data_IF_726896796170
#
_entry.id   IF_726896796170
#
_cell.length_a   1.000
_cell.length_b   1.000
_cell.length_c   1.000
_cell.angle_alpha   90.00
_cell.angle_beta   90.00
_cell.angle_gamma   90.00
#
_symmetry.space_group_name_H-M   'P 1'
#
loop_
_entity.id
_entity.type
_entity.pdbx_description
1 polymer ?
#
# COMPACT_ATOMS: atom_id res chain seq x y z
N UNK A 1 22.82 -9.98 8.56
CA UNK A 1 21.81 -10.64 9.52
C UNK A 1 21.27 -9.92 10.25
N UNK A 2 20.15 -9.92 9.87
CA UNK A 2 19.03 -9.03 10.85
C UNK A 2 17.42 -9.76 10.71
N UNK A 3 17.41 -10.85 11.94
CA UNK A 3 16.83 -12.22 11.47
C UNK A 3 15.27 -11.57 12.34
N UNK A 4 14.48 -11.19 11.81
CA UNK A 4 12.85 -10.73 12.05
C UNK A 4 12.12 -11.40 11.22
N UNK A 5 11.99 -12.32 10.65
CA UNK A 5 11.50 -13.16 9.66
C UNK A 5 10.37 -13.69 10.72
N UNK A 6 9.19 -13.46 10.44
CA UNK A 6 7.82 -14.01 11.23
C UNK A 6 7.91 -15.42 9.97
N UNK A 7 7.53 -16.46 11.16
CA UNK A 7 7.60 -17.83 9.85
C UNK A 7 6.13 -17.66 9.47
N UNK A 8 6.23 -18.34 7.97
CA UNK A 8 5.11 -18.01 6.36
C UNK A 8 3.87 -18.90 6.91
N UNK A 9 3.97 -19.42 8.27
CA UNK A 9 2.56 -20.14 9.14
C UNK A 9 1.71 -19.27 10.20
N UNK A 10 2.35 -18.24 10.18
CA UNK A 10 1.18 -17.17 11.63
C UNK A 10 0.24 -16.81 10.61
N UNK A 11 -1.24 -16.24 10.74
CA UNK A 11 -2.57 -16.54 10.25
C UNK A 11 -1.93 -15.06 10.04
N UNK A 12 -2.04 -14.46 8.91
CA UNK A 12 -1.73 -12.74 8.46
C UNK A 12 -3.20 -12.17 8.60
N UNK A 13 -3.48 -11.69 9.26
CA UNK A 13 -4.53 -10.53 9.75
C UNK A 13 -5.09 -9.56 8.70
N UNK A 14 -5.78 -10.41 8.02
CA UNK A 14 -6.73 -9.59 7.18
C UNK A 14 -8.36 -10.60 7.25
N UNK A 15 -8.36 -10.84 8.49
CA UNK A 15 -9.70 -12.37 8.47
C UNK A 15 -9.47 -13.39 7.65
N UNK A 16 -8.24 -13.64 7.28
CA UNK A 16 -8.07 -15.09 6.58
C UNK A 16 -8.39 -14.57 4.78
N UNK A 17 -9.10 -13.56 4.68
CA UNK A 17 -8.93 -13.63 3.33
C UNK A 17 -7.66 -13.06 2.13
N UNK A 18 -6.58 -13.15 2.78
CA UNK A 18 -5.41 -13.03 2.13
C UNK A 18 -5.03 -14.81 1.50
N UNK A 19 -5.46 -16.02 2.14
CA UNK A 19 -5.45 -17.05 1.84
C UNK A 19 -6.36 -17.25 0.57
N UNK A 20 -7.25 -16.64 -0.03
CA UNK A 20 -8.15 -17.18 -0.65
C UNK A 20 -7.45 -16.38 -2.14
N UNK A 21 -6.10 -15.96 -2.38
CA UNK A 21 -5.54 -15.62 -3.24
C UNK A 21 -4.01 -16.65 -3.31
N UNK A 22 -3.57 -16.82 -2.44
CA UNK A 22 -2.44 -18.70 -2.95
C UNK A 22 -2.86 -19.16 -4.04
N UNK A 23 -2.81 -18.87 -4.82
CA UNK A 23 -2.65 -19.88 -6.19
C UNK A 23 -1.62 -20.84 -6.08
N UNK A 24 -2.05 -21.73 -5.32
CA UNK A 24 -1.16 -23.36 -5.92
C UNK A 24 -1.30 -23.65 -7.29
N UNK A 25 0.17 -23.26 -7.73
CA UNK A 25 0.63 -24.05 -8.92
C UNK A 25 0.55 -25.49 -8.60
N UNK A 26 -1.34 -25.89 -9.45
CA UNK A 26 -1.07 -28.00 -9.25
C UNK A 26 0.01 -28.28 -10.81
N UNK A 27 0.71 -28.78 -9.94
CA UNK A 27 1.75 -29.75 -10.39
C UNK A 27 1.13 -30.97 -11.12
N UNK A 28 1.11 -30.89 -12.35
CA UNK A 28 0.35 -31.77 -13.62
C UNK A 28 1.63 -32.48 -13.91
N UNK A 29 1.50 -33.66 -12.76
CA UNK A 29 2.33 -34.78 -12.77
C UNK A 29 1.92 -35.65 -13.90
N UNK A 30 2.53 -36.08 -15.04
CA UNK A 30 1.93 -36.86 -16.03
C UNK A 30 1.48 -38.63 -15.70
N UNK A 31 0.78 -38.38 -16.22
CA UNK A 31 -0.28 -40.16 -15.75
C UNK A 31 0.59 -41.48 -16.17
N UNK A 32 0.75 -42.67 -15.67
CA UNK A 32 1.40 -43.20 -15.98
C UNK A 32 0.48 -44.85 -15.92
N UNK A 33 -0.02 -45.67 -16.53
CA UNK A 33 -0.82 -46.61 -16.59
C UNK A 33 -1.08 -47.53 -15.55
N UNK A 34 -1.78 -48.52 -15.48
CA UNK A 34 -2.44 -49.57 -14.33
C UNK A 34 -1.54 -50.58 -14.86
N UNK A 35 -1.04 -50.95 -13.33
CA UNK A 35 -0.69 -53.14 -13.50
C UNK A 35 -1.30 -53.42 -12.09
N UNK A 36 -1.57 -54.96 -11.77
CA UNK A 36 -2.11 -55.75 -10.84
C UNK A 36 -1.52 -55.74 -9.40
N UNK A 37 -2.57 -56.32 -9.05
CA UNK A 37 -2.33 -57.07 -8.03
C UNK A 37 -1.63 -57.21 -6.77
N UNK A 38 -1.81 -57.57 -5.26
CA UNK A 38 -1.45 -58.51 -4.34
C UNK A 38 -1.36 -57.92 -2.84
N UNK A 39 -2.00 -58.23 -2.14
CA UNK A 39 -2.24 -58.59 -0.49
C UNK A 39 -1.13 -58.28 0.40
N UNK A 40 -1.95 -58.33 1.45
CA UNK A 40 -1.59 -58.59 2.78
C UNK A 40 -0.48 -57.69 3.77
N UNK A 41 -1.08 -57.80 4.95
CA UNK A 41 -0.46 -57.26 6.71
C UNK A 41 -0.70 -55.89 6.91
N UNK A 42 -1.32 -55.95 8.13
CA UNK A 42 -1.08 -55.86 9.58
C UNK A 42 0.45 -54.67 10.49
N UNK A 43 0.15 -54.26 10.84
CA UNK A 43 1.02 -54.01 12.32
C UNK A 43 0.52 -52.69 12.90
N UNK A 44 0.03 -53.18 14.55
CA UNK A 44 -0.45 -52.35 15.41
C UNK A 44 0.72 -51.35 16.15
N UNK A 45 -0.19 -50.82 16.81
CA UNK A 45 0.08 -50.40 18.17
C UNK A 45 0.97 -48.70 17.65
N UNK A 46 1.13 -47.41 18.67
CA UNK A 46 1.17 -47.09 20.20
C UNK A 46 0.18 -45.87 20.76
N UNK A 47 -0.66 -45.73 21.70
CA UNK A 47 -0.98 -44.66 22.19
C UNK A 47 -0.44 -44.43 24.17
N UNK A 48 0.48 -43.71 23.92
CA UNK A 48 0.76 -43.42 25.29
C UNK A 48 0.78 -41.62 25.70
N UNK A 49 -0.02 -41.66 26.90
CA UNK A 49 -0.83 -41.38 27.99
C UNK A 49 0.65 -41.27 29.26
N UNK A 50 0.94 -39.65 29.25
CA UNK A 50 0.71 -39.32 31.18
C UNK A 50 1.26 -37.64 31.11
N UNK A 51 0.89 -37.30 31.76
CA UNK A 51 1.35 -36.82 33.48
C UNK A 51 1.55 -35.26 33.31
N UNK A 52 0.97 -34.44 33.33
CA UNK A 52 1.01 -33.69 35.23
C UNK A 52 2.63 -33.29 35.47
N UNK A 53 2.67 -31.89 35.94
CA UNK A 53 3.11 -31.53 37.07
C UNK A 53 2.91 -29.78 37.01
N UNK A 54 2.31 -29.88 38.31
CA UNK A 54 2.23 -28.21 38.67
C UNK A 54 3.32 -27.64 39.16
N UNK A 55 3.89 -26.47 38.93
CA UNK A 55 4.17 -25.48 39.82
C UNK A 55 3.77 -24.07 39.71
N UNK A 56 3.60 -23.51 40.55
CA UNK A 56 3.71 -22.22 41.52
C UNK A 56 4.21 -20.77 40.91
N UNK A 57 3.72 -19.76 41.22
CA UNK A 57 4.71 -18.63 41.40
C UNK A 57 5.40 -17.55 40.30
N UNK A 58 5.05 -16.31 39.92
CA UNK A 58 5.06 -14.96 40.46
C UNK A 58 4.66 -13.98 39.74
N UNK A 59 4.17 -13.10 39.83
CA UNK A 59 3.80 -11.58 39.26
C UNK A 59 5.28 -10.78 39.39
N UNK A 60 5.50 -10.00 38.64
CA UNK A 60 5.85 -8.37 39.63
C UNK A 60 5.08 -7.43 38.40
N UNK A 61 4.36 -7.21 39.41
CA UNK A 61 3.54 -5.69 39.24
C UNK A 61 4.58 -4.76 39.56
N UNK A 62 5.46 -3.73 39.46
CA UNK A 62 5.82 -2.10 39.43
C UNK A 62 5.50 -1.34 39.07
N UNK A 63 4.25 -0.18 39.39
CA UNK A 63 3.96 0.39 40.27
C UNK A 63 5.21 2.05 40.07
N UNK A 64 4.31 2.79 39.57
CA UNK A 64 3.95 4.53 39.66
C UNK A 64 4.83 5.33 40.75
N UNK A 65 5.33 5.81 40.05
CA UNK A 65 6.30 6.93 41.12
C UNK A 65 5.55 8.41 40.69
N UNK A 66 4.58 8.90 41.32
CA UNK A 66 3.78 9.87 41.68
C UNK A 66 5.47 10.57 42.83
N UNK A 67 5.69 12.06 42.08
CA UNK A 67 6.61 12.98 43.16
C UNK A 67 5.99 14.49 43.14
N UNK A 68 5.00 14.51 44.28
CA UNK A 68 4.44 16.08 44.78
C UNK A 68 5.51 17.31 44.91
N UNK A 69 4.52 18.11 44.48
CA UNK A 69 5.32 19.51 44.62
C UNK A 69 5.47 20.16 46.29
N UNK A 70 6.50 21.49 45.96
CA UNK A 70 5.89 22.46 46.49
C UNK A 70 7.06 23.27 47.04
N UNK A 71 7.16 24.89 47.26
CA UNK A 71 6.70 26.05 46.75
C UNK A 71 7.76 27.23 46.73
N UNK A 72 8.14 27.96 45.22
CA UNK A 72 8.54 28.62 45.57
C UNK A 72 7.90 30.26 44.73
N UNK A 73 7.74 31.10 45.73
CA UNK A 73 6.73 32.65 45.77
C UNK A 73 8.03 33.93 45.41
N UNK A 74 7.22 35.03 45.18
CA UNK A 74 7.36 35.37 44.00
C UNK A 74 8.02 36.75 44.06
N UNK A 75 8.66 36.93 42.47
CA UNK A 75 9.49 38.75 41.99
C UNK A 75 8.60 39.49 41.41
N UNK A 76 8.01 40.64 42.07
CA UNK A 76 8.28 41.52 41.53
C UNK A 76 7.77 41.69 39.77
N UNK A 77 6.52 42.36 39.86
CA UNK A 77 5.45 43.23 39.23
C UNK A 77 6.22 44.36 38.81
N UNK A 78 6.66 45.08 37.76
CA UNK A 78 7.02 46.14 37.42
C UNK A 78 6.21 45.88 35.83
N UNK A 79 4.98 47.69 36.38
CA UNK A 79 4.71 48.36 35.61
C UNK A 79 5.29 49.19 34.79
N UNK A 80 5.90 49.21 33.20
CA UNK A 80 6.08 50.70 32.84
C UNK A 80 5.35 50.72 31.18
N UNK A 81 4.50 51.82 31.41
CA UNK A 81 3.88 52.80 30.61
C UNK A 81 4.30 52.71 28.94
N UNK A 82 3.13 52.51 27.96
CA UNK A 82 2.93 53.00 26.77
C UNK A 82 4.17 54.15 26.14
N UNK A 83 4.93 53.28 25.05
CA UNK A 83 5.22 55.21 24.26
C UNK A 83 4.57 54.02 22.62
N UNK A 84 3.53 55.03 22.17
CA UNK A 84 2.94 54.45 21.02
C UNK A 84 4.20 55.16 19.80
N UNK A 85 4.67 54.46 19.20
CA UNK A 85 6.01 55.09 17.82
C UNK A 85 5.34 54.26 16.39
N UNK A 86 4.51 54.90 15.85
CA UNK A 86 3.52 54.47 14.65
C UNK A 86 4.57 54.71 13.41
N UNK A 87 5.45 53.49 12.97
CA UNK A 87 6.12 52.97 11.68
C UNK A 87 5.38 51.96 10.74
N UNK A 88 4.63 53.19 9.89
CA UNK A 88 3.59 52.74 8.72
C UNK A 88 4.40 51.73 7.62
N UNK A 89 4.92 50.42 8.23
CA UNK A 89 5.09 49.06 7.45
C UNK A 89 4.07 48.95 6.61
N UNK A 90 3.63 49.38 5.35
CA UNK A 90 2.59 48.69 4.12
C UNK A 90 2.92 47.30 4.11
N UNK A 91 2.08 46.65 4.05
CA UNK A 91 1.96 45.19 4.04
C UNK A 91 2.09 45.25 2.37
N UNK A 92 3.11 44.73 1.68
CA UNK A 92 3.08 44.46 0.74
C UNK A 92 2.19 43.27 0.17
N UNK A 93 1.18 43.57 -0.47
CA UNK A 93 0.70 42.60 -1.43
C UNK A 93 1.15 41.63 -1.54
N UNK A 94 2.29 40.60 -1.17
CA UNK A 94 2.57 39.15 -1.74
C UNK A 94 1.56 38.28 -2.49
N UNK A 95 1.40 38.79 -3.71
CA UNK A 95 -0.01 37.89 -4.74
C UNK A 95 0.70 36.66 -4.51
N UNK A 96 -0.47 35.42 -3.64
CA UNK A 96 0.12 33.95 -4.03
C UNK A 96 0.90 33.68 -5.03
N UNK A 97 2.16 33.64 -4.87
CA UNK A 97 2.98 32.78 -6.22
C UNK A 97 2.47 31.30 -6.06
N UNK A 98 2.18 31.07 -7.70
CA UNK A 98 1.73 29.84 -7.83
C UNK A 98 2.58 28.56 -6.86
N UNK A 99 1.93 27.73 -6.31
CA UNK A 99 3.08 26.40 -5.93
C UNK A 99 3.16 25.39 -6.91
N UNK A 100 4.76 26.22 -7.64
CA UNK A 100 5.39 25.53 -8.89
C UNK A 100 6.25 24.01 -7.69
N UNK A 101 5.02 22.93 -7.66
CA UNK A 101 5.84 21.71 -7.39
C UNK A 101 6.50 21.48 -9.03
N UNK A 102 7.83 21.02 -8.76
CA UNK A 102 8.41 20.99 -9.78
C UNK A 102 7.78 19.44 -10.67
N UNK A 103 7.51 19.26 -12.38
CA UNK A 103 7.22 18.51 -12.82
C UNK A 103 8.10 16.79 -12.14
N UNK A 104 7.17 16.20 -12.35
CA UNK A 104 7.62 14.27 -11.94
C UNK A 104 8.51 14.50 -12.98
N UNK A 105 9.52 13.54 -12.46
CA UNK A 105 10.04 12.55 -13.38
C UNK A 105 10.05 11.40 -13.48
N UNK A 106 8.71 10.93 -12.90
CA UNK A 106 8.31 9.81 -12.72
C UNK A 106 7.93 9.56 -14.15
N UNK A 107 7.73 8.23 -14.89
CA UNK A 107 7.75 7.99 -15.98
C UNK A 107 6.80 6.79 -16.22
N UNK A 108 5.68 6.86 -16.86
CA UNK A 108 4.17 5.73 -17.06
C UNK A 108 5.93 3.97 -17.73
N UNK A 109 5.16 3.38 -17.04
CA UNK A 109 5.73 2.15 -17.38
C UNK A 109 4.83 0.78 -17.84
N UNK A 110 4.20 1.48 -19.35
CA UNK A 110 3.23 0.61 -19.62
C UNK A 110 3.57 0.21 -21.22
N UNK A 111 4.67 -0.69 -21.21
CA UNK A 111 4.44 -1.41 -22.71
C UNK A 111 3.34 -2.34 -23.37
N UNK A 112 3.05 -2.98 -24.00
CA UNK A 112 2.19 -3.87 -24.44
C UNK A 112 2.78 -5.10 -23.76
N UNK A 113 1.18 -6.01 -23.85
CA UNK A 113 1.71 -7.18 -23.25
C UNK A 113 1.82 -7.34 -21.64
N UNK A 114 1.53 -6.52 -21.05
CA UNK A 114 1.72 -6.44 -19.49
C UNK A 114 0.53 -7.33 -18.85
N UNK A 115 1.20 -8.34 -17.85
CA UNK A 115 0.38 -9.57 -17.10
C UNK A 115 -0.47 -8.38 -15.96
N UNK A 116 0.67 -7.12 -15.53
CA UNK A 116 0.12 -6.53 -14.49
C UNK A 116 0.33 -4.81 -14.75
N UNK A 117 -0.79 -4.29 -14.09
CA UNK A 117 -0.36 -3.00 -14.43
C UNK A 117 -0.92 -2.45 -13.04
N UNK A 118 0.04 -1.44 -12.19
CA UNK A 118 0.12 -1.21 -10.81
C UNK A 118 0.17 0.03 -10.92
N UNK A 119 -1.54 0.75 -10.37
CA UNK A 119 -2.17 2.33 -10.66
C UNK A 119 -2.00 2.72 -8.78
N UNK A 120 -1.26 3.88 -9.27
CA UNK A 120 -0.96 4.55 -7.46
C UNK A 120 -1.90 6.10 -8.38
N UNK A 121 -1.98 6.18 -6.88
CA UNK A 121 -2.59 7.95 -6.46
C UNK A 121 -1.47 8.87 -7.42
N UNK A 122 -1.07 9.26 -6.51
CA UNK A 122 0.56 10.20 -7.68
C UNK A 122 2.00 9.54 -7.15
N UNK A 123 2.88 10.77 -7.48
CA UNK A 123 3.77 10.87 -7.21
C UNK A 123 4.18 11.49 -5.99
N UNK A 124 4.68 11.04 -5.01
CA UNK A 124 4.92 11.48 -3.22
C UNK A 124 6.35 12.07 -4.10
N UNK A 125 7.02 13.43 -3.01
CA UNK A 125 7.80 13.95 -3.60
C UNK A 125 9.31 13.41 -3.83
N UNK A 126 9.43 12.37 -3.21
CA UNK A 126 11.05 11.54 -3.59
C UNK A 126 10.86 10.86 -4.89
N UNK A 127 9.39 9.94 -4.97
CA UNK A 127 9.14 9.48 -6.70
C UNK A 127 9.27 10.31 -7.36
N UNK A 128 8.25 11.72 -7.44
CA UNK A 128 8.78 12.77 -8.60
C UNK A 128 9.96 13.05 -8.49
N UNK A 129 10.70 13.34 -7.84
CA UNK A 129 12.46 14.12 -7.86
C UNK A 129 12.95 12.74 -8.16
N UNK A 130 13.30 11.31 -7.99
CA UNK A 130 14.05 10.47 -8.45
C UNK A 130 13.31 9.86 -10.01
N UNK A 131 12.53 10.09 -10.32
CA UNK A 131 11.67 9.27 -11.51
C UNK A 131 11.05 7.40 -11.23
N UNK A 132 11.57 7.08 -9.81
CA UNK A 132 11.27 5.73 -9.04
C UNK A 132 9.89 5.54 -8.50
N UNK A 133 9.09 4.93 -8.42
CA UNK A 133 7.99 4.33 -8.45
C UNK A 133 8.26 4.13 -7.02
N UNK A 134 7.44 4.69 -6.20
CA UNK A 134 7.23 4.26 -4.72
C UNK A 134 8.78 4.55 -3.84
N UNK A 135 9.11 5.82 -4.40
CA UNK A 135 11.04 5.69 -4.23
C UNK A 135 11.15 6.02 -2.30
N UNK A 136 9.97 6.30 -1.62
CA UNK A 136 9.82 6.89 -0.19
C UNK A 136 10.23 6.06 0.70
N UNK A 137 11.10 5.48 1.56
CA UNK A 137 11.67 4.44 2.62
C UNK A 137 10.51 3.54 3.05
N UNK A 138 9.54 4.70 3.99
CA UNK A 138 7.81 4.59 4.31
C UNK A 138 7.24 3.65 3.92
N UNK A 139 6.61 3.76 2.32
CA UNK A 139 6.39 3.25 1.68
C UNK A 139 6.83 1.48 1.60
N UNK A 140 5.58 0.68 1.62
CA UNK A 140 5.47 -0.46 1.68
C UNK A 140 5.50 -1.48 0.39
N UNK A 141 5.06 -0.36 -0.52
CA UNK A 141 5.27 -1.18 -2.17
C UNK A 141 6.12 -2.70 -2.50
N UNK A 142 7.40 -2.21 -2.26
CA UNK A 142 8.73 -3.12 -2.46
C UNK A 142 8.68 -3.89 -2.05
N UNK A 143 8.44 -4.03 -0.79
CA UNK A 143 8.38 -4.80 0.38
C UNK A 143 6.99 -6.14 -0.04
N UNK A 144 6.41 -5.94 -0.33
CA UNK A 144 4.69 -6.38 -0.50
C UNK A 144 4.54 -6.75 -1.50
N UNK A 145 5.23 -6.11 -2.99
CA UNK A 145 5.36 -6.99 -4.20
C UNK A 145 6.07 -8.08 -3.83
N UNK A 146 7.27 -7.80 -3.33
CA UNK A 146 8.33 -9.65 -3.23
C UNK A 146 7.26 -10.33 -1.64
N UNK A 147 6.68 -9.93 -1.21
CA UNK A 147 5.99 -10.45 0.02
C UNK A 147 5.22 -11.85 -0.73
N UNK A 148 4.45 -10.93 -1.63
CA UNK A 148 3.42 -11.35 -2.07
C UNK A 148 3.30 -12.53 -2.95
N UNK A 149 5.04 -12.87 -3.34
CA UNK A 149 5.57 -13.94 -4.18
C UNK A 149 5.51 -13.31 -5.81
N UNK A 150 5.05 -11.98 -5.60
CA UNK A 150 4.82 -11.53 -7.51
C UNK A 150 6.38 -11.00 -8.08
N UNK A 151 7.25 -10.78 -7.10
CA UNK A 151 8.54 -11.38 -7.60
C UNK A 151 9.65 -11.37 -6.72
N UNK A 152 10.59 -12.38 -7.36
CA UNK A 152 11.15 -13.56 -6.38
C UNK A 152 12.19 -12.85 -5.63
N UNK A 153 12.86 -11.59 -5.66
CA UNK A 153 13.42 -11.09 -5.02
C UNK A 153 12.95 -9.42 -4.66
N UNK A 154 13.43 -8.39 -3.83
CA UNK A 154 12.77 -7.86 -3.33
C UNK A 154 13.61 -6.42 -4.27
N UNK A 155 12.78 -5.56 -4.89
CA UNK A 155 13.60 -5.03 -5.85
C UNK A 155 13.92 -3.63 -5.00
N UNK A 156 14.72 -2.65 -5.53
CA UNK A 156 15.26 -0.99 -4.90
C UNK A 156 14.07 -0.48 -5.75
N UNK A 157 13.45 0.70 -5.71
CA UNK A 157 12.66 1.70 -6.60
C UNK A 157 13.64 2.39 -7.79
N UNK A 158 14.52 1.94 -7.82
CA UNK A 158 15.75 2.20 -8.99
C UNK A 158 15.43 1.04 -9.98
N UNK A 159 14.38 0.23 -9.68
CA UNK A 159 14.16 -0.69 -10.85
C UNK A 159 12.87 -0.54 -11.59
N UNK A 160 12.15 0.45 -11.20
CA UNK A 160 10.93 0.36 -12.16
C UNK A 160 11.08 0.53 -13.13
N UNK A 161 11.95 0.65 -13.74
CA UNK A 161 12.09 0.76 -15.42
C UNK A 161 12.32 -0.71 -16.01
N UNK A 162 12.83 -1.63 -14.99
CA UNK A 162 13.23 -3.04 -15.51
C UNK A 162 12.36 -3.75 -15.13
N UNK A 163 10.73 -3.85 -14.31
CA UNK A 163 10.29 -4.74 -14.16
C UNK A 163 9.36 -4.86 -15.42
N UNK A 164 8.22 -4.23 -16.20
CA UNK A 164 8.36 -4.47 -17.47
C UNK A 164 8.82 -5.61 -17.84
N UNK A 165 10.42 -5.69 -17.96
CA UNK A 165 11.27 -6.51 -18.94
C UNK A 165 11.37 -8.08 -18.39
N UNK A 166 11.73 -7.82 -17.35
CA UNK A 166 11.47 -8.84 -16.25
C UNK A 166 10.43 -9.68 -15.90
N UNK A 167 9.14 -8.98 -15.71
CA UNK A 167 8.34 -9.94 -15.07
C UNK A 167 7.01 -9.60 -15.93
N UNK A 168 7.02 -8.60 -16.97
CA UNK A 168 5.54 -7.86 -17.47
C UNK A 168 4.56 -7.59 -16.57
N UNK A 169 5.51 -6.38 -15.86
CA UNK A 169 4.66 -5.56 -14.67
C UNK A 169 4.74 -4.35 -14.86
N UNK A 170 3.53 -3.68 -15.25
CA UNK A 170 3.82 -2.11 -15.55
C UNK A 170 3.53 -0.99 -14.49
N UNK A 171 3.94 0.10 -14.16
CA UNK A 171 3.43 0.91 -13.64
C UNK A 171 2.90 2.48 -14.02
N UNK A 172 1.99 3.61 -13.37
CA UNK A 172 1.36 4.55 -13.73
C UNK A 172 0.44 5.17 -12.11
N UNK A 173 0.22 6.61 -12.73
CA UNK A 173 -1.08 7.33 -11.58
C UNK A 173 -1.78 7.84 -12.11
N UNK A 174 -3.40 7.77 -11.17
CA UNK A 174 -4.10 8.08 -12.03
C UNK A 174 -3.92 9.98 -12.18
N UNK A 175 -3.41 10.17 -11.21
CA UNK A 175 -3.05 11.81 -10.90
C UNK A 175 -1.68 12.15 -11.46
N UNK A 176 -0.59 12.73 -12.33
CA UNK A 176 0.60 13.18 -12.66
C UNK A 176 1.27 14.05 -11.60
N UNK A 177 0.45 15.27 -11.23
CA UNK A 177 0.99 16.40 -10.22
C UNK A 177 1.50 15.60 -9.06
N UNK A 178 2.89 15.46 -8.75
CA UNK A 178 3.61 15.24 -7.35
C UNK A 178 2.88 15.75 -6.36
N UNK A 179 2.65 15.41 -4.87
CA UNK A 179 2.49 16.45 -3.72
C UNK A 179 3.09 15.49 -2.69
N UNK A 180 2.87 15.99 -1.47
CA UNK A 180 4.00 15.86 -0.20
C UNK A 180 2.93 14.64 0.16
N UNK A 181 1.68 14.46 -0.03
CA UNK A 181 0.54 14.17 0.61
C UNK A 181 -0.51 13.69 0.08
N UNK A 182 -1.15 12.76 -0.39
CA UNK A 182 -2.49 12.59 -1.60
C UNK A 182 -3.34 13.27 -0.97
N UNK A 183 -3.98 13.60 -0.04
CA UNK A 183 -5.03 14.50 0.35
C UNK A 183 -4.68 15.85 0.18
N UNK A 184 -3.56 16.21 -0.55
CA UNK A 184 -2.90 17.47 -1.14
C UNK A 184 -4.25 17.43 -2.53
N UNK A 185 -4.38 16.39 -3.28
CA UNK A 185 -5.35 16.81 -4.42
C UNK A 185 -6.79 16.42 -4.02
N UNK A 186 -7.25 17.37 -5.19
CA UNK A 186 -8.64 17.84 -5.06
C UNK A 186 -9.46 16.44 -5.89
N UNK A 187 -10.74 16.49 -5.49
CA UNK A 187 -11.13 14.96 -5.61
C UNK A 187 -11.52 15.33 -7.22
N UNK A 188 -11.85 16.52 -7.75
CA UNK A 188 -12.05 16.97 -9.17
C UNK A 188 -10.73 16.41 -9.61
N UNK A 189 -9.59 16.60 -9.26
CA UNK A 189 -8.12 15.82 -10.06
C UNK A 189 -8.18 14.97 -10.60
N UNK A 190 -8.74 13.69 -9.39
CA UNK A 190 -8.96 12.62 -9.05
C UNK A 190 -9.68 11.62 -10.21
N UNK A 191 -10.97 12.57 -10.17
CA UNK A 191 -12.19 12.24 -11.19
C UNK A 191 -11.86 12.65 -12.93
N UNK A 192 -10.49 13.87 -12.94
CA UNK A 192 -10.09 14.04 -14.07
C UNK A 192 -9.07 13.13 -15.21
N UNK A 193 -8.45 12.29 -13.81
CA UNK A 193 -7.41 11.37 -14.19
C UNK A 193 -8.49 10.13 -14.77
N UNK A 194 -9.40 9.57 -14.11
CA UNK A 194 -10.12 8.31 -14.63
C UNK A 194 -10.47 8.37 -16.05
N UNK A 195 -10.62 8.96 -17.34
CA UNK A 195 -10.97 8.83 -18.65
C UNK A 195 -8.83 8.66 -19.06
N UNK A 196 -8.42 9.59 -18.37
CA UNK A 196 -6.70 9.66 -18.86
C UNK A 196 -6.25 8.02 -18.80
N UNK A 197 -6.64 7.43 -17.94
CA UNK A 197 -6.43 6.21 -17.34
C UNK A 197 -7.00 4.96 -17.91
N UNK A 198 -8.17 5.22 -18.14
CA UNK A 198 -8.97 4.06 -18.75
C UNK A 198 -8.38 4.02 -20.72
N UNK A 199 -8.34 5.67 -20.80
CA UNK A 199 -7.63 5.32 -22.29
C UNK A 199 -5.94 4.61 -22.44
N UNK A 200 -5.40 4.74 -21.64
CA UNK A 200 -4.10 4.25 -21.21
C UNK A 200 -4.21 2.74 -21.03
N UNK A 201 -5.07 2.44 -20.62
CA UNK A 201 -5.49 0.86 -19.96
C UNK A 201 -6.39 0.29 -21.67
N UNK A 202 -7.31 0.63 -22.02
CA UNK A 202 -7.66 0.25 -23.46
C UNK A 202 -6.70 0.12 -24.62
N UNK A 203 -5.64 1.18 -24.65
CA UNK A 203 -4.76 1.18 -25.56
C UNK A 203 -3.65 -0.07 -24.91
N UNK A 204 -2.90 -0.54 -23.92
CA UNK A 204 -2.29 -0.63 -23.53
C UNK A 204 -2.36 -2.54 -23.21
N UNK A 205 -4.18 -2.80 -22.79
CA UNK A 205 -4.93 -4.14 -22.51
C UNK A 205 -3.65 -5.04 -21.61
N UNK A 206 -3.63 -4.40 -20.49
CA UNK A 206 -2.71 -5.15 -19.51
C UNK A 206 -3.78 -6.22 -19.08
N UNK A 207 -3.20 -7.45 -18.55
CA UNK A 207 -4.23 -8.31 -18.32
C UNK A 207 -4.76 -8.41 -16.47
N UNK A 208 -4.42 -7.79 -16.04
CA UNK A 208 -4.75 -7.63 -14.98
C UNK A 208 -4.49 -5.67 -14.27
N UNK A 209 -5.84 -5.32 -14.05
CA UNK A 209 -5.19 -3.71 -13.44
C UNK A 209 -5.36 -3.75 -11.80
N UNK A 210 -3.94 -3.24 -11.11
CA UNK A 210 -4.26 -3.45 -9.97
C UNK A 210 -4.23 -1.88 -9.30
N UNK A 211 -4.88 -1.45 -8.34
CA UNK A 211 -5.00 0.10 -7.72
C UNK A 211 -4.61 0.02 -6.56
N UNK A 212 -4.02 0.46 -6.63
CA UNK A 212 -2.42 0.59 -4.99
C UNK A 212 -3.13 1.67 -4.57
N UNK A 213 -4.53 1.53 -3.98
CA UNK A 213 -5.50 2.70 -3.09
C UNK A 213 -6.87 2.67 -3.42
N UNK A 214 -7.56 2.86 -2.39
CA UNK A 214 -8.67 3.10 -2.50
C UNK A 214 -9.61 3.97 -2.86
N UNK A 215 -8.89 4.79 -2.70
CA UNK A 215 -9.20 6.64 -3.12
C UNK A 215 -9.43 6.51 -4.89
N UNK A 216 -8.52 5.73 -5.45
CA UNK A 216 -8.44 5.65 -6.95
C UNK A 216 -10.04 4.72 -7.44
N UNK A 217 -10.27 3.61 -6.99
CA UNK A 217 -11.27 3.04 -6.34
C UNK A 217 -12.45 3.94 -6.58
N UNK A 218 -12.24 5.00 -5.51
CA UNK A 218 -13.73 5.56 -5.36
C UNK A 218 -13.59 6.58 -6.46
N UNK A 219 -12.52 7.23 -6.58
CA UNK A 219 -12.90 7.79 -8.23
C UNK A 219 -13.43 7.30 -9.20
N UNK A 220 -13.05 6.32 -10.11
CA UNK A 220 -13.69 5.35 -10.89
C UNK A 220 -15.28 5.37 -10.46
N UNK A 221 -15.05 4.50 -9.26
CA UNK A 221 -16.74 4.41 -9.29
C UNK A 221 -17.49 6.14 -9.30
N UNK A 222 -16.85 7.08 -8.91
CA UNK A 222 -18.20 8.12 -9.21
C UNK A 222 -17.69 8.75 -10.71
N UNK A 223 -16.70 8.28 -11.60
CA UNK A 223 -17.24 8.70 -13.01
C UNK A 223 -17.67 7.95 -13.13
N UNK A 224 -17.92 6.70 -13.25
CA UNK A 224 -18.22 5.54 -14.36
C UNK A 224 -19.90 5.64 -13.53
N UNK A 225 -20.46 6.00 -12.19
CA UNK A 225 -21.84 5.79 -11.89
C UNK A 225 -22.33 7.59 -11.02
N UNK A 226 -21.70 8.46 -11.21
CA UNK A 226 -22.22 9.69 -10.85
C UNK A 226 -22.32 10.14 -9.46
N UNK A 227 -21.99 9.06 -8.66
CA UNK A 227 -22.20 9.01 -7.21
C UNK A 227 -21.31 8.03 -6.61
N UNK A 228 -20.52 8.67 -5.03
CA UNK A 228 -19.68 7.94 -4.44
C UNK A 228 -20.39 6.42 -3.72
N UNK A 229 -19.25 5.89 -3.80
CA UNK A 229 -19.80 4.68 -3.57
C UNK A 229 -20.10 3.92 -2.12
N UNK A 230 -21.29 3.12 -1.20
CA UNK A 230 -21.08 2.89 -0.45
C UNK A 230 -20.47 1.76 0.35
N UNK A 231 -20.64 1.95 1.80
CA UNK A 231 -20.08 1.18 2.34
C UNK A 231 -20.16 -0.22 2.04
N UNK A 232 -21.23 -0.80 1.81
CA UNK A 232 -21.88 -2.07 1.56
C UNK A 232 -21.17 -2.52 -0.01
N UNK A 233 -20.87 -1.45 -1.04
CA UNK A 233 -20.31 -1.71 -2.46
C UNK A 233 -18.90 -1.46 -2.44
N UNK A 234 -18.26 -1.38 -1.21
CA UNK A 234 -16.72 -1.36 -1.55
C UNK A 234 -16.43 -2.80 -1.16
N UNK A 235 -15.79 -3.30 -1.90
CA UNK A 235 -14.63 -4.63 -1.33
C UNK A 235 -12.86 -4.80 -2.12
N UNK A 236 -12.10 -4.89 -1.23
CA UNK A 236 -11.07 -5.34 -1.49
C UNK A 236 -11.04 -6.35 -2.79
N UNK A 237 -9.91 -6.33 -3.32
CA UNK A 237 -9.72 -7.75 -4.35
C UNK A 237 -10.32 -7.57 -5.67
N UNK A 238 -10.88 -8.97 -6.12
CA UNK A 238 -10.66 -8.94 -7.70
C UNK A 238 -12.20 -8.34 -7.77
N UNK A 239 -12.55 -7.59 -8.45
CA UNK A 239 -13.93 -6.53 -9.28
C UNK A 239 -14.51 -7.30 -10.78
N UNK A 240 -15.73 -7.54 -10.30
CA UNK A 240 -16.45 -8.20 -11.25
C UNK A 240 -15.98 -7.74 -12.57
N UNK A 241 -16.74 -8.34 -13.88
CA UNK A 241 -15.87 -8.41 -15.16
C UNK A 241 -17.11 -7.46 -15.43
N UNK A 242 -17.60 -6.40 -14.83
CA UNK A 242 -18.58 -5.74 -15.14
C UNK A 242 -17.99 -4.08 -15.11
N UNK A 243 -16.92 -4.43 -14.30
CA UNK A 243 -15.88 -3.41 -14.08
C UNK A 243 -14.40 -3.24 -14.58
N UNK A 244 -14.12 -4.35 -15.69
CA UNK A 244 -13.06 -4.12 -16.18
C UNK A 244 -12.42 -2.84 -16.95
N UNK A 245 -11.69 -2.39 -16.88
CA UNK A 245 -11.12 -1.20 -17.06
C UNK A 245 -10.39 -1.19 -18.87
N UNK A 246 -10.94 -0.40 -19.44
CA UNK A 246 -10.26 -0.41 -20.87
C UNK A 246 -11.03 -1.33 -21.57
N UNK A 247 -12.32 -1.68 -21.62
CA UNK A 247 -13.16 -1.87 -22.42
C UNK A 247 -13.75 -1.12 -23.86
N UNK A 248 -13.21 -1.31 -25.15
CA UNK A 248 -13.86 -1.10 -26.02
C UNK A 248 -15.10 -1.41 -26.36
N UNK A 249 -15.90 -0.83 -26.47
CA UNK A 249 -17.46 -1.29 -26.72
C UNK A 249 -17.61 -1.47 -28.06
#
# INVERSE_FOLDING_TARGET
DNDNDVPVNKKTSFHGRLNQYFHTTKNVSPAQPPTKQTTTTTTTTTTTTTTTTTTTKRNPTSASLKRKRDPIQPTTRRTRSRSSTTTTTTPSSQSPTPNTTPPSLLRDTIPPNLHLLLVGVNPGILTGTTGHAYAHPSNLFWKLLHWSGITPIRHAPSDTYRLPALYNIGNTNIVERPTRDASMLRRAEMDAGVPVLEAKVAAQRPEAVCLVGKSIWEAVWRVRRGRGIRKEEFRYGWQGVEENMGRLE
#
